data_IF_668515474683
#
_entry.id   IF_668515474683
#
_cell.length_a   1.000
_cell.length_b   1.000
_cell.length_c   1.000
_cell.angle_alpha   90.00
_cell.angle_beta   90.00
_cell.angle_gamma   90.00
#
_symmetry.space_group_name_H-M   'P 1'
#
loop_
_entity.id
_entity.type
_entity.pdbx_description
1 polymer ?
#
# COMPACT_ATOMS: atom_id res chain seq x y z
N UNK A 1 -3.45 -29.31 24.76
CA UNK A 1 -3.00 -28.98 23.05
C UNK A 1 -3.22 -27.72 22.28
N UNK A 2 -4.54 -27.00 22.99
CA UNK A 2 -4.19 -25.52 22.07
C UNK A 2 -2.99 -24.69 22.42
N UNK A 3 -2.37 -24.69 22.99
CA UNK A 3 -1.20 -23.76 23.34
C UNK A 3 0.05 -24.46 22.04
N UNK A 4 0.32 -25.78 21.92
CA UNK A 4 1.02 -25.76 21.34
C UNK A 4 0.73 -26.01 19.91
N UNK A 5 -0.56 -26.25 19.62
CA UNK A 5 -1.27 -25.88 18.64
C UNK A 5 -0.67 -24.36 17.82
N UNK A 6 -1.08 -23.50 18.88
CA UNK A 6 -0.87 -22.07 18.67
C UNK A 6 0.64 -21.47 18.70
N UNK A 7 1.39 -22.70 19.01
CA UNK A 7 3.23 -21.93 18.97
C UNK A 7 3.44 -22.87 17.74
N UNK A 8 2.93 -24.18 17.09
CA UNK A 8 2.99 -24.17 15.92
C UNK A 8 2.47 -22.95 14.63
N UNK A 9 1.57 -22.54 14.97
CA UNK A 9 1.15 -21.70 13.70
C UNK A 9 2.10 -20.58 14.18
N UNK A 10 2.46 -20.11 15.32
CA UNK A 10 3.28 -19.32 14.71
C UNK A 10 4.61 -18.78 14.82
N UNK A 11 5.29 -20.48 15.12
CA UNK A 11 6.66 -20.70 14.40
C UNK A 11 6.79 -20.88 12.76
N UNK A 12 5.72 -21.34 12.31
CA UNK A 12 5.49 -21.86 10.74
C UNK A 12 5.39 -19.76 10.35
N UNK A 13 4.06 -19.23 10.94
CA UNK A 13 4.54 -17.62 10.66
C UNK A 13 6.21 -16.87 11.03
N UNK A 14 6.51 -17.11 12.18
CA UNK A 14 7.72 -16.73 12.07
C UNK A 14 8.71 -16.97 10.77
N UNK A 15 8.90 -18.62 10.60
CA UNK A 15 10.11 -19.24 9.67
C UNK A 15 9.53 -18.49 8.31
N UNK A 16 8.23 -18.52 7.67
CA UNK A 16 7.85 -18.07 6.72
C UNK A 16 8.06 -16.48 6.41
N UNK A 17 7.94 -15.63 7.15
CA UNK A 17 8.07 -14.36 7.22
C UNK A 17 9.44 -13.86 6.94
N UNK A 18 10.57 -14.49 7.77
CA UNK A 18 11.76 -14.45 7.72
C UNK A 18 12.50 -14.22 6.11
N UNK A 19 11.55 -15.40 5.18
CA UNK A 19 11.81 -15.74 4.09
C UNK A 19 11.60 -14.84 2.83
N UNK A 20 10.13 -14.39 3.30
CA UNK A 20 9.38 -13.50 2.10
C UNK A 20 8.37 -14.42 1.46
N UNK A 21 7.66 -13.41 0.41
CA UNK A 21 7.37 -14.81 -0.71
C UNK A 21 6.51 -15.64 -0.59
N UNK A 22 7.13 -17.06 -1.76
CA UNK A 22 6.70 -18.18 -1.42
C UNK A 22 6.90 -19.05 -0.43
N UNK A 23 7.55 -18.50 0.39
CA UNK A 23 8.19 -19.52 1.58
C UNK A 23 7.35 -19.06 2.36
N UNK A 24 6.22 -18.25 2.93
CA UNK A 24 5.30 -18.11 3.39
C UNK A 24 3.99 -19.04 3.18
N UNK A 25 3.49 -19.49 2.20
CA UNK A 25 2.82 -20.53 1.88
C UNK A 25 3.63 -21.99 1.89
N UNK A 26 4.63 -22.05 1.63
CA UNK A 26 5.32 -23.21 1.90
C UNK A 26 5.50 -23.67 3.60
N UNK A 27 5.51 -22.54 4.75
CA UNK A 27 5.47 -22.69 5.73
C UNK A 27 4.16 -23.02 6.08
N UNK A 28 3.05 -22.22 5.60
CA UNK A 28 1.73 -22.41 5.99
C UNK A 28 1.23 -23.85 6.12
N UNK A 29 1.22 -24.47 4.53
CA UNK A 29 1.44 -26.15 4.47
C UNK A 29 2.03 -26.91 5.15
N UNK A 30 3.56 -26.57 5.87
CA UNK A 30 3.52 -27.57 6.34
C UNK A 30 2.80 -27.57 8.26
N UNK A 31 2.63 -25.69 8.25
CA UNK A 31 2.18 -25.60 9.77
C UNK A 31 0.77 -26.77 9.33
N UNK A 32 0.18 -26.06 8.12
CA UNK A 32 -1.57 -27.40 8.16
C UNK A 32 -1.64 -29.00 8.12
N UNK A 33 0.05 -29.06 7.45
CA UNK A 33 0.33 -30.76 7.55
C UNK A 33 0.13 -31.15 9.00
N UNK A 34 1.25 -30.70 9.86
CA UNK A 34 1.12 -30.87 10.90
C UNK A 34 -0.11 -30.65 11.92
N UNK A 35 -0.97 -30.06 11.47
CA UNK A 35 -1.96 -29.90 12.70
C UNK A 35 -2.76 -30.65 12.21
N UNK A 36 -2.89 -31.35 10.82
CA UNK A 36 -3.88 -32.12 10.33
C UNK A 36 -3.21 -33.69 11.00
N UNK A 37 -1.92 -33.57 10.28
CA UNK A 37 -1.35 -35.50 10.55
C UNK A 37 -1.12 -36.08 12.14
N UNK A 38 -0.46 -35.03 13.10
CA UNK A 38 0.43 -34.82 14.05
C UNK A 38 -1.04 -34.85 15.13
N UNK A 39 -1.93 -33.84 15.04
CA UNK A 39 -2.67 -33.41 15.90
C UNK A 39 -3.95 -33.59 15.76
N UNK A 40 -4.26 -34.17 14.57
CA UNK A 40 -5.50 -34.83 14.18
C UNK A 40 -6.96 -34.00 13.92
N UNK A 41 -6.49 -32.46 13.27
CA UNK A 41 -7.41 -31.71 12.92
C UNK A 41 -7.92 -31.41 12.12
N UNK A 42 -9.29 -31.91 11.98
CA UNK A 42 -10.05 -31.61 10.80
C UNK A 42 -10.20 -30.10 10.11
N UNK A 43 -9.04 -30.29 8.97
CA UNK A 43 -9.19 -28.92 7.98
C UNK A 43 -10.81 -28.64 7.78
N UNK A 44 -10.65 -27.52 7.71
CA UNK A 44 -11.54 -26.64 7.18
C UNK A 44 -11.71 -26.58 5.76
N UNK A 45 -13.36 -26.22 5.02
CA UNK A 45 -13.12 -26.35 3.14
C UNK A 45 -12.75 -24.68 3.27
N UNK A 46 -11.72 -24.61 2.08
CA UNK A 46 -10.73 -23.63 2.00
C UNK A 46 -12.06 -22.83 1.32
N UNK A 47 -11.61 -21.49 1.03
CA UNK A 47 -11.88 -20.75 0.95
C UNK A 47 -11.60 -20.20 -0.46
N UNK A 48 -12.42 -21.39 -1.48
CA UNK A 48 -12.31 -20.88 -2.56
C UNK A 48 -12.99 -19.65 -3.27
N UNK A 49 -13.86 -18.88 -3.01
CA UNK A 49 -14.33 -17.85 -3.70
C UNK A 49 -13.21 -16.65 -2.97
N UNK A 50 -13.03 -16.26 -2.18
CA UNK A 50 -11.82 -15.65 -1.55
C UNK A 50 -10.61 -15.77 -2.71
N UNK A 51 -10.38 -17.24 -2.67
CA UNK A 51 -9.38 -17.60 -3.02
C UNK A 51 -8.87 -16.85 -4.99
N UNK A 52 -10.20 -17.58 -5.39
CA UNK A 52 -10.34 -16.62 -7.45
C UNK A 52 -10.31 -15.06 -6.91
N UNK A 53 -10.73 -14.78 -5.98
CA UNK A 53 -11.06 -13.11 -5.77
C UNK A 53 -9.52 -12.75 -6.09
N UNK A 54 -8.92 -13.31 -5.32
CA UNK A 54 -7.66 -12.89 -5.06
C UNK A 54 -6.76 -12.95 -6.29
N UNK A 55 -6.95 -14.17 -7.04
CA UNK A 55 -6.26 -14.39 -8.03
C UNK A 55 -7.07 -13.57 -9.29
N UNK A 56 -7.62 -13.12 -9.44
CA UNK A 56 -8.41 -12.48 -10.72
C UNK A 56 -7.97 -11.05 -10.59
N UNK A 57 -8.03 -10.36 -9.08
CA UNK A 57 -7.50 -9.22 -9.01
C UNK A 57 -5.93 -8.90 -9.15
N UNK A 58 -5.29 -10.00 -8.71
CA UNK A 58 -3.69 -10.09 -8.90
C UNK A 58 -3.21 -10.02 -10.55
N UNK A 59 -4.22 -10.62 -10.92
CA UNK A 59 -3.98 -10.47 -12.57
C UNK A 59 -4.43 -9.55 -13.11
N UNK A 60 -5.36 -9.04 -13.16
CA UNK A 60 -5.88 -7.45 -13.36
C UNK A 60 -4.82 -6.59 -13.01
N UNK A 61 -4.41 -6.16 -11.69
CA UNK A 61 -3.15 -5.57 -11.38
C UNK A 61 -2.15 -5.58 -12.18
N UNK A 62 -1.59 -7.59 -12.68
CA UNK A 62 -0.18 -7.19 -13.26
C UNK A 62 -0.70 -6.89 -14.87
N UNK A 63 -1.89 -7.08 -15.31
CA UNK A 63 -2.12 -6.54 -16.79
C UNK A 63 -2.19 -5.10 -16.95
N UNK A 64 -2.90 -4.19 -15.75
CA UNK A 64 -2.65 -2.82 -15.55
C UNK A 64 -0.94 -2.16 -15.37
N UNK A 65 -0.06 -2.88 -15.31
CA UNK A 65 1.41 -2.66 -15.22
C UNK A 65 1.87 -3.13 -16.27
N UNK A 66 1.82 -4.06 -17.04
CA UNK A 66 2.00 -4.23 -18.29
C UNK A 66 1.76 -3.55 -19.14
N UNK A 67 0.73 -2.96 -19.16
CA UNK A 67 -0.03 -2.40 -20.30
C UNK A 67 0.13 -0.86 -19.59
N UNK A 68 1.12 -0.30 -18.91
CA UNK A 68 1.52 1.02 -18.65
C UNK A 68 0.89 1.57 -17.68
N UNK A 69 -0.54 1.45 -17.33
CA UNK A 69 -1.51 1.84 -16.30
C UNK A 69 -1.10 2.24 -15.27
N UNK A 70 0.32 1.89 -14.68
CA UNK A 70 0.87 2.27 -13.10
C UNK A 70 1.30 3.22 -13.52
N UNK A 71 2.56 3.62 -15.08
CA UNK A 71 2.96 5.13 -15.45
C UNK A 71 1.70 6.03 -15.17
N UNK A 72 0.65 6.04 -16.42
CA UNK A 72 -0.01 6.92 -16.55
C UNK A 72 -0.71 7.35 -15.06
N UNK A 73 -0.90 6.49 -13.77
CA UNK A 73 -1.57 6.86 -12.50
C UNK A 73 -0.08 7.57 -11.85
N UNK A 74 1.06 7.12 -11.87
CA UNK A 74 2.31 8.02 -11.11
C UNK A 74 2.00 9.54 -11.63
N UNK A 75 1.67 9.33 -13.05
CA UNK A 75 2.02 11.01 -13.48
C UNK A 75 0.98 11.53 -13.19
N UNK A 76 -0.35 11.32 -12.79
CA UNK A 76 -1.41 11.83 -12.76
C UNK A 76 -1.07 12.21 -11.14
N UNK A 77 -0.49 11.06 -10.19
CA UNK A 77 -0.07 11.30 -9.03
C UNK A 77 0.84 12.91 -9.29
N UNK A 78 2.10 12.50 -9.81
CA UNK A 78 2.89 13.84 -9.95
C UNK A 78 2.68 15.09 -10.55
N UNK A 79 1.65 15.31 -11.35
CA UNK A 79 0.91 16.24 -11.88
C UNK A 79 -0.40 17.05 -10.26
N UNK A 80 -0.91 16.18 -9.78
CA UNK A 80 -1.52 16.23 -8.44
C UNK A 80 -0.64 16.77 -7.36
N UNK A 81 0.78 16.09 -7.06
CA UNK A 81 1.19 16.55 -5.87
C UNK A 81 1.81 18.13 -6.43
N UNK A 82 2.68 18.15 -7.70
CA UNK A 82 3.19 19.47 -7.91
C UNK A 82 2.51 20.40 -7.95
N UNK A 83 1.15 20.27 -8.20
CA UNK A 83 0.10 21.96 -8.45
C UNK A 83 -0.22 22.31 -7.10
N UNK A 84 -0.04 21.39 -5.96
CA UNK A 84 -0.09 22.54 -4.72
C UNK A 84 0.94 21.39 -3.55
N UNK A 85 1.86 22.36 -3.80
CA UNK A 85 3.49 21.42 -3.53
C UNK A 85 3.76 21.80 -1.87
N UNK A 86 2.91 23.27 -1.12
CA UNK A 86 3.04 23.48 -0.63
C UNK A 86 1.85 22.74 0.96
N UNK A 87 0.94 21.93 0.03
CA UNK A 87 0.23 21.15 0.56
C UNK A 87 0.56 20.03 1.22
N UNK A 88 1.95 19.20 0.34
CA UNK A 88 2.25 18.06 0.23
C UNK A 88 2.01 17.47 1.56
N UNK A 89 2.03 17.75 2.21
CA UNK A 89 2.45 16.93 4.27
C UNK A 89 0.62 16.07 3.74
N UNK A 90 -0.42 16.74 3.20
CA UNK A 90 -1.75 16.16 3.06
C UNK A 90 -2.15 15.16 2.03
N UNK A 91 -1.53 16.12 0.80
CA UNK A 91 -1.84 15.38 -0.82
C UNK A 91 -0.98 14.03 -0.79
N UNK A 92 -0.06 13.80 -0.06
CA UNK A 92 0.43 12.52 -0.49
C UNK A 92 -0.02 11.59 -0.10
N UNK A 93 -0.43 11.57 1.59
CA UNK A 93 -1.09 10.27 2.04
C UNK A 93 -2.04 10.36 1.31
N UNK A 94 -2.92 11.13 0.75
CA UNK A 94 -4.37 10.65 -0.14
C UNK A 94 -4.08 10.11 -0.91
N UNK A 95 -2.72 10.67 -1.78
CA UNK A 95 -2.60 9.79 -3.15
C UNK A 95 -2.67 8.72 -3.09
N UNK A 96 -1.56 8.12 -1.98
CA UNK A 96 -1.16 7.11 -1.48
C UNK A 96 -2.20 5.92 -1.33
N UNK A 97 -3.03 6.63 0.23
CA UNK A 97 -4.06 5.71 0.35
C UNK A 97 -4.91 5.79 -1.17
N UNK A 98 -5.41 6.15 -2.22
CA UNK A 98 -6.09 5.74 -3.21
C UNK A 98 -5.94 5.24 -4.44
N UNK A 99 -4.30 5.20 -4.07
CA UNK A 99 -3.77 4.24 -5.74
C UNK A 99 -3.80 2.40 -4.37
N UNK A 100 -3.63 2.50 -3.56
CA UNK A 100 -3.24 1.51 -2.58
C UNK A 100 -4.80 0.98 -2.52
N UNK A 101 -6.14 1.31 -2.34
CA UNK A 101 -7.33 1.09 -1.99
C UNK A 101 -7.49 0.54 -3.61
N UNK A 102 -7.24 1.17 -4.69
CA UNK A 102 -7.73 0.77 -5.58
C UNK A 102 -7.04 -0.05 -6.71
N UNK A 103 -5.51 -0.32 -6.49
CA UNK A 103 -4.79 -1.35 -6.34
C UNK A 103 -4.78 -2.95 -5.29
N UNK A 104 -5.62 -2.37 -4.81
CA UNK A 104 -5.27 -3.65 -3.72
C UNK A 104 -3.53 -3.90 -2.80
N UNK A 105 -2.55 -2.86 -3.65
CA UNK A 105 -1.44 -3.69 -2.77
C UNK A 105 -0.52 -1.74 -2.80
N UNK A 106 0.49 -2.02 -1.94
CA UNK A 106 0.86 -0.94 -1.43
C UNK A 106 2.36 -1.00 -2.74
N UNK A 107 2.60 -1.70 -3.58
CA UNK A 107 3.73 -1.31 -4.52
C UNK A 107 3.46 -0.16 -5.60
N UNK A 108 2.06 0.17 -5.61
CA UNK A 108 1.91 1.69 -6.50
C UNK A 108 2.25 2.43 -5.87
N UNK A 109 2.25 2.74 -4.56
CA UNK A 109 2.70 3.61 -3.72
C UNK A 109 4.49 3.39 -4.14
N UNK A 110 5.00 2.87 -4.11
CA UNK A 110 6.36 3.10 -4.26
C UNK A 110 6.86 4.00 -5.02
N UNK A 111 6.26 3.61 -6.71
CA UNK A 111 6.75 4.46 -7.60
C UNK A 111 6.31 5.98 -7.01
N UNK A 112 5.48 6.13 -6.13
CA UNK A 112 5.32 7.64 -6.03
C UNK A 112 6.16 7.99 -4.93
N UNK A 113 6.57 7.32 -4.26
CA UNK A 113 7.68 8.27 -2.86
C UNK A 113 8.91 8.93 -3.61
N UNK A 114 9.58 8.50 -5.09
CA UNK A 114 10.36 9.97 -5.20
C UNK A 114 9.79 11.16 -5.59
N UNK A 115 8.55 10.99 -6.38
CA UNK A 115 7.91 12.24 -6.76
C UNK A 115 7.33 13.24 -5.51
N UNK A 116 7.26 12.34 -4.06
CA UNK A 116 7.09 13.54 -3.33
C UNK A 116 7.79 13.28 -2.92
N UNK A 117 9.10 13.03 -2.50
CA UNK A 117 10.37 13.40 -2.17
C UNK A 117 10.79 14.78 -2.84
N UNK A 118 10.88 14.87 -4.38
CA UNK A 118 11.31 15.76 -5.18
C UNK A 118 10.53 16.73 -4.81
N UNK A 119 8.70 17.08 -4.94
CA UNK A 119 8.11 17.79 -4.68
C UNK A 119 8.34 18.30 -3.12
N UNK A 120 8.35 18.10 -1.80
CA UNK A 120 8.83 18.10 -1.10
C UNK A 120 10.15 19.23 -0.79
N UNK A 121 10.90 18.92 -1.42
CA UNK A 121 12.20 19.44 -1.28
C UNK A 121 12.21 20.77 -2.16
N UNK A 122 11.38 21.11 -3.38
CA UNK A 122 11.17 21.67 -4.19
C UNK A 122 10.25 22.97 -3.56
N UNK A 123 9.47 22.77 -2.49
CA UNK A 123 8.52 23.27 -1.64
C UNK A 123 8.95 23.43 -0.36
N UNK A 124 10.49 23.18 0.09
CA UNK A 124 11.05 23.04 1.17
C UNK A 124 10.43 22.76 2.49
N UNK A 125 9.92 21.51 2.06
CA UNK A 125 9.29 21.18 3.43
C UNK A 125 10.11 19.80 3.62
N UNK A 126 10.42 19.57 4.71
CA UNK A 126 10.90 18.39 5.43
C UNK A 126 10.40 17.23 5.04
N UNK A 127 11.24 16.01 4.06
CA UNK A 127 10.33 15.21 3.30
C UNK A 127 9.80 14.22 4.21
N UNK A 128 10.48 13.75 5.48
CA UNK A 128 9.99 13.19 6.48
C UNK A 128 8.30 13.21 6.58
N UNK A 129 8.01 14.23 6.68
CA UNK A 129 6.40 14.72 6.99
C UNK A 129 6.11 14.25 5.86
N UNK A 130 6.05 14.30 5.05
CA UNK A 130 4.86 13.42 3.82
C UNK A 130 5.29 12.41 3.80
N UNK A 131 6.39 11.92 3.60
CA UNK A 131 6.88 10.35 3.27
C UNK A 131 6.38 9.52 4.18
N UNK A 132 6.55 9.82 5.84
CA UNK A 132 5.99 8.82 7.07
C UNK A 132 4.64 8.82 6.89
N UNK A 133 3.54 9.53 7.05
CA UNK A 133 2.71 9.36 6.68
C UNK A 133 2.29 8.70 4.94
N UNK A 134 2.68 9.02 4.37
CA UNK A 134 2.26 8.57 3.15
C UNK A 134 2.55 7.06 2.95
N UNK A 135 3.25 6.94 3.19
CA UNK A 135 3.98 4.92 4.03
C UNK A 135 2.98 4.16 4.77
N UNK A 136 2.27 5.24 5.49
CA UNK A 136 1.62 5.05 6.41
C UNK A 136 0.02 4.61 5.90
N UNK A 137 -0.26 5.66 4.93
CA UNK A 137 -1.34 5.40 4.20
C UNK A 137 -1.38 4.61 3.37
N UNK A 138 -0.41 4.26 2.60
CA UNK A 138 -0.06 3.29 1.82
C UNK A 138 -0.39 1.91 2.16
N UNK A 139 -0.22 1.36 3.44
CA UNK A 139 0.10 0.10 4.14
C UNK A 139 -1.26 -0.28 4.67
N UNK A 140 -1.83 1.19 5.58
CA UNK A 140 -3.24 0.83 5.90
C UNK A 140 -4.51 0.93 4.70
N UNK A 141 -4.17 1.58 3.36
CA UNK A 141 -4.51 1.83 2.59
C UNK A 141 -5.15 0.24 1.69
N UNK A 142 -4.35 -1.12 1.81
CA UNK A 142 -4.74 -2.42 1.72
C UNK A 142 -5.75 -2.94 2.87
N UNK A 143 -5.79 -2.33 3.40
CA UNK A 143 -6.98 -3.31 4.59
C UNK A 143 -8.30 -2.05 4.29
N UNK A 144 -8.50 -1.31 3.54
CA UNK A 144 -9.16 -0.65 2.99
C UNK A 144 -9.73 -0.64 1.40
N UNK A 145 -9.19 -1.51 1.04
CA UNK A 145 -9.15 -2.54 -0.58
C UNK A 145 -10.49 -3.09 -0.48
N UNK A 146 -10.93 -3.07 -1.17
CA UNK A 146 -11.87 -3.90 -1.71
C UNK A 146 -11.20 -5.25 -2.17
N UNK A 147 -10.35 -4.93 -3.13
CA UNK A 147 -9.28 -5.90 -3.98
C UNK A 147 -8.70 -6.76 -3.19
N UNK A 148 -8.11 -6.27 -1.50
CA UNK A 148 -6.85 -6.76 -0.97
C UNK A 148 -7.41 -8.35 -0.75
N UNK A 149 -6.21 -8.70 -0.45
CA UNK A 149 -5.90 -10.17 0.13
C UNK A 149 -6.13 -10.24 1.40
N UNK A 150 -6.38 -9.09 2.41
CA UNK A 150 -6.65 -8.60 3.75
C UNK A 150 -7.87 -8.66 3.65
N UNK A 151 -9.09 -7.73 3.09
CA UNK A 151 -9.83 -7.48 3.72
C UNK A 151 -10.85 -9.06 2.54
N UNK A 152 -10.10 -9.55 2.03
CA UNK A 152 -10.86 -10.44 1.11
C UNK A 152 -10.92 -12.03 2.44
N UNK A 153 -10.33 -11.59 3.29
CA UNK A 153 -9.38 -12.95 4.36
C UNK A 153 -10.52 -12.57 5.35
N UNK A 154 -10.58 -10.98 5.78
CA UNK A 154 -11.67 -10.71 6.26
C UNK A 154 -12.88 -10.94 6.32
N UNK A 155 -13.96 -10.97 4.85
CA UNK A 155 -14.63 -11.08 4.83
C UNK A 155 -14.80 -13.07 5.03
N UNK A 156 -14.01 -13.57 4.48
CA UNK A 156 -14.03 -14.74 4.29
C UNK A 156 -14.75 -15.45 5.99
N UNK A 157 -14.27 -14.63 6.88
CA UNK A 157 -14.16 -14.50 8.82
C UNK A 157 -15.86 -14.80 8.98
N UNK A 158 -16.29 -13.01 8.15
CA UNK A 158 -17.53 -12.40 8.72
C UNK A 158 -18.47 -12.68 8.09
N UNK A 159 -18.52 -13.28 6.82
CA UNK A 159 -19.30 -14.07 5.73
C UNK A 159 -20.43 -14.57 7.01
N UNK A 160 -19.85 -15.29 7.62
CA UNK A 160 -20.68 -16.56 8.70
C UNK A 160 -21.82 -15.44 9.28
N UNK A 161 -21.31 -14.53 9.62
CA UNK A 161 -22.25 -13.56 10.16
C UNK A 161 -23.13 -12.72 9.60
N UNK A 162 -23.17 -13.08 8.07
CA UNK A 162 -23.73 -12.35 7.49
C UNK A 162 -23.20 -11.12 6.92
N UNK A 163 -22.02 -10.23 7.88
CA UNK A 163 -21.44 -9.09 7.09
C UNK A 163 -21.07 -9.04 5.70
N UNK A 164 -21.69 -8.33 4.69
CA UNK A 164 -21.15 -8.37 3.45
C UNK A 164 -19.74 -7.21 3.13
N UNK A 165 -19.61 -7.44 1.96
CA UNK A 165 -18.03 -6.45 1.56
C UNK A 165 -18.40 -5.46 1.16
N UNK A 166 -19.22 -4.57 1.03
CA UNK A 166 -19.90 -3.15 1.01
C UNK A 166 -19.81 -2.40 2.81
N UNK A 167 -20.42 -3.51 3.78
CA UNK A 167 -20.87 -2.91 5.22
C UNK A 167 -19.07 -3.52 5.88
N UNK A 168 -18.23 -3.80 5.41
CA UNK A 168 -16.41 -3.62 5.91
C UNK A 168 -16.04 -2.50 4.93
N UNK A 169 -16.34 -2.62 3.77
CA UNK A 169 -15.53 -0.84 3.26
C UNK A 169 -16.67 -0.08 3.78
N UNK A 170 -17.55 0.37 3.58
CA UNK A 170 -18.11 1.20 4.61
C UNK A 170 -17.81 2.15 6.35
N UNK A 171 -17.28 0.64 6.54
CA UNK A 171 -16.66 1.11 8.18
C UNK A 171 -14.99 1.58 8.29
N UNK A 172 -14.61 0.49 7.31
CA UNK A 172 -13.21 0.38 7.20
C UNK A 172 -12.94 1.61 6.32
N UNK A 173 -13.41 1.80 5.27
CA UNK A 173 -12.20 3.18 4.09
C UNK A 173 -12.39 4.27 5.00
N UNK A 174 -13.61 5.35 5.51
CA UNK A 174 -13.47 6.68 6.63
C UNK A 174 -12.62 6.47 7.59
N UNK A 175 -12.55 5.11 8.34
CA UNK A 175 -12.07 5.09 9.51
C UNK A 175 -10.44 5.00 9.36
N UNK A 176 -10.06 4.36 8.51
CA UNK A 176 -8.32 4.72 7.79
C UNK A 176 -8.12 5.47 7.31
N UNK A 177 -8.98 5.99 6.31
CA UNK A 177 -9.08 7.47 5.69
C UNK A 177 -8.96 8.94 7.16
N UNK A 178 -9.49 8.51 8.22
CA UNK A 178 -9.46 9.79 9.04
C UNK A 178 -8.36 9.50 10.21
N UNK A 179 -8.25 7.99 10.45
CA UNK A 179 -6.96 7.77 11.01
C UNK A 179 -5.50 8.64 10.01
N UNK A 180 -5.15 8.63 9.30
CA UNK A 180 -4.54 8.64 8.18
C UNK A 180 -4.44 10.32 8.43
N UNK A 181 -5.47 11.26 8.20
CA UNK A 181 -6.33 12.24 8.37
C UNK A 181 -5.54 13.26 9.46
N UNK A 182 -5.42 12.30 10.30
CA UNK A 182 -5.01 12.75 12.35
C UNK A 182 -3.83 12.71 11.94
N UNK A 183 -2.88 11.64 11.65
CA UNK A 183 -1.76 11.42 11.41
C UNK A 183 -1.07 12.71 10.76
N UNK A 184 -1.66 13.17 9.43
CA UNK A 184 -1.00 14.00 8.93
C UNK A 184 -1.34 14.92 9.44
N UNK A 185 -2.26 15.70 10.07
CA UNK A 185 -2.07 16.71 11.23
C UNK A 185 -1.37 16.90 12.40
N UNK A 186 -0.48 15.41 12.57
CA UNK A 186 0.48 15.15 14.00
C UNK A 186 2.32 15.64 13.47
N UNK A 187 2.19 15.48 11.92
CA UNK A 187 3.39 15.45 11.24
C UNK A 187 3.46 16.92 11.00
N UNK A 188 2.41 17.40 10.52
CA UNK A 188 2.42 18.37 9.37
C UNK A 188 3.93 19.81 10.10
N UNK A 189 4.13 19.50 11.31
CA UNK A 189 5.01 21.00 11.85
C UNK A 189 5.77 20.29 12.78
N UNK A 190 5.81 18.52 12.47
CA UNK A 190 6.99 18.16 13.76
C UNK A 190 8.41 18.02 13.00
N UNK A 191 9.80 18.40 13.33
CA UNK A 191 10.70 19.01 13.19
C UNK A 191 11.00 20.45 13.07
N UNK A 192 12.52 20.82 12.64
CA UNK A 192 12.73 22.04 11.96
C UNK A 192 12.41 21.97 10.48
N UNK A 193 12.00 22.77 10.83
CA UNK A 193 12.19 23.48 8.76
C UNK A 193 13.71 23.43 8.22
N UNK A 194 12.86 23.11 7.19
CA UNK A 194 14.47 22.23 6.02
C UNK A 194 15.32 23.55 6.23
N UNK A 195 15.44 24.65 6.05
CA UNK A 195 15.78 25.87 5.75
C UNK A 195 16.99 26.44 6.88
N UNK A 196 16.25 25.62 8.25
CA UNK A 196 17.02 26.29 9.52
C UNK A 196 17.48 24.35 9.97
N UNK A 197 18.01 23.31 9.41
CA UNK A 197 18.35 22.08 9.41
C UNK A 197 19.33 22.47 9.23
N UNK A 198 20.56 22.26 10.51
CA UNK A 198 22.13 22.20 10.05
C UNK A 198 22.55 20.99 9.03
N UNK A 199 22.35 19.69 9.25
CA UNK A 199 22.37 18.68 8.80
C UNK A 199 21.76 18.70 7.03
N UNK A 200 20.52 19.51 6.74
CA UNK A 200 20.15 19.76 5.17
C UNK A 200 21.31 20.71 4.44
N UNK A 201 21.46 21.42 4.97
CA UNK A 201 22.64 22.22 4.97
C UNK A 201 24.22 21.85 4.74
N UNK A 202 24.37 20.91 5.15
CA UNK A 202 25.89 20.29 5.05
C UNK A 202 25.66 19.59 3.72
N UNK A 203 24.52 19.01 3.42
CA UNK A 203 24.24 17.65 2.66
C UNK A 203 24.13 18.35 1.31
N UNK A 204 23.70 20.06 1.00
CA UNK A 204 23.67 20.94 0.02
C UNK A 204 24.75 21.46 -0.26
N UNK A 205 25.56 21.88 0.84
CA UNK A 205 27.06 22.30 0.51
C UNK A 205 28.28 20.84 -0.13
N UNK A 206 27.82 19.28 0.29
CA UNK A 206 28.74 18.48 0.21
C UNK A 206 28.41 18.31 -1.29
N UNK A 207 27.08 19.06 -2.31
CA UNK A 207 26.54 18.53 -3.50
C UNK A 207 25.85 17.19 -3.39
N UNK A 208 25.54 16.17 -2.46
CA UNK A 208 25.11 15.01 -2.53
C UNK A 208 23.45 15.61 -2.53
N UNK A 209 22.68 16.13 -2.22
CA UNK A 209 21.35 16.94 -2.65
C UNK A 209 22.00 17.80 -3.67
N UNK A 210 21.37 17.90 -4.85
CA UNK A 210 20.82 19.28 -5.30
C UNK A 210 19.68 19.31 -5.89
N UNK A 211 18.97 20.32 -4.80
CA UNK A 211 17.89 21.02 -5.33
C UNK A 211 17.86 21.23 -6.86
N UNK A 212 17.22 20.56 -7.66
CA UNK A 212 17.11 20.45 -9.29
C UNK A 212 15.71 20.29 -9.26
N UNK A 213 14.90 21.61 -10.14
CA UNK A 213 13.61 20.47 -10.51
C UNK A 213 14.03 19.27 -11.59
N UNK A 214 13.44 18.61 -10.46
CA UNK A 214 13.53 17.25 -10.98
C UNK A 214 12.95 17.16 -12.47
N UNK A 215 13.15 16.70 -13.47
CA UNK A 215 13.10 16.65 -14.98
C UNK A 215 11.74 15.44 -14.90
N UNK A 216 10.77 16.38 -14.86
CA UNK A 216 9.27 15.98 -15.01
C UNK A 216 9.70 14.76 -16.50
N UNK A 217 9.67 13.80 -15.82
CA UNK A 217 10.02 12.94 -17.06
C UNK A 217 8.24 13.08 -18.10
N UNK A 218 8.78 13.38 -19.48
CA UNK A 218 7.76 13.88 -20.34
C UNK A 218 7.09 12.59 -20.65
N UNK A 219 6.38 12.12 -19.75
CA UNK A 219 5.25 11.13 -19.73
C UNK A 219 4.20 11.06 -21.07
N UNK A 220 4.21 10.32 -22.41
CA UNK A 220 2.74 10.73 -22.93
C UNK A 220 2.04 9.65 -22.77
N UNK A 221 0.65 9.47 -22.47
CA UNK A 221 0.16 8.62 -21.98
C UNK A 221 0.25 7.62 -23.48
N UNK A 222 -0.27 6.58 -23.33
CA UNK A 222 -0.57 5.40 -24.40
C UNK A 222 -2.24 5.24 -24.26
N UNK A 223 -2.59 4.97 -25.51
CA UNK A 223 -3.95 4.00 -25.56
C UNK A 223 -4.33 3.21 -24.82
N UNK A 224 -3.30 2.16 -25.03
CA UNK A 224 -3.35 0.98 -23.99
C UNK A 224 -3.28 1.56 -22.40
N UNK A 225 -2.52 2.48 -22.05
CA UNK A 225 -2.09 2.63 -21.06
C UNK A 225 -3.60 3.38 -20.42
N UNK A 226 -4.32 4.17 -21.02
CA UNK A 226 -5.95 4.52 -20.61
C UNK A 226 -6.79 3.85 -20.64
N UNK A 227 -7.10 2.94 -21.49
CA UNK A 227 -7.74 1.85 -21.77
C UNK A 227 -7.66 0.82 -20.63
N UNK A 228 -6.61 0.20 -20.37
CA UNK A 228 -6.13 -0.32 -19.09
C UNK A 228 -6.52 0.20 -18.16
N UNK A 229 -6.57 1.28 -17.21
CA UNK A 229 -6.58 2.46 -16.27
C UNK A 229 -8.28 2.48 -15.88
N UNK A 230 -8.61 2.57 -17.61
CA UNK A 230 -10.42 2.56 -17.42
C UNK A 230 -11.05 1.90 -17.15
N UNK A 231 -10.60 0.37 -17.99
CA UNK A 231 -11.08 -0.92 -17.19
C UNK A 231 -11.10 -1.75 -16.03
N UNK A 232 -9.82 -1.13 -15.65
CA UNK A 232 -9.44 -1.33 -13.91
C UNK A 232 -10.35 -0.53 -12.98
N UNK A 233 -10.80 0.56 -13.39
CA UNK A 233 -11.78 1.44 -12.32
C UNK A 233 -13.18 0.94 -12.76
N UNK A 234 -13.52 0.62 -13.66
CA UNK A 234 -15.39 -0.38 -13.81
C UNK A 234 -15.28 -1.48 -13.53
N UNK A 235 -13.95 -2.40 -13.25
CA UNK A 235 -13.94 -3.40 -13.07
C UNK A 235 -14.21 -3.77 -11.90
#
# INVERSE_FOLDING_TARGET
>A
MFWIQALVILACIMIGARKSGVAMGFAGGVGLFILVFIFGLRPASPPVNVLLIIIAVSSMAACLQVAGGLDLLVHLAEKLLRRNPNRITFMAPIVTFLFTVFTGTSYVALAVYPVICEVALEAKIRVERPMSIALIASQHGISASPVSASTAALLAVLAAQGVSLGQIMLVLVPAIFLGIMIGAVSVYKKGLELENDPEFKKLIESGEITLGKGASREYKPTKEALISVTLFALG
#
